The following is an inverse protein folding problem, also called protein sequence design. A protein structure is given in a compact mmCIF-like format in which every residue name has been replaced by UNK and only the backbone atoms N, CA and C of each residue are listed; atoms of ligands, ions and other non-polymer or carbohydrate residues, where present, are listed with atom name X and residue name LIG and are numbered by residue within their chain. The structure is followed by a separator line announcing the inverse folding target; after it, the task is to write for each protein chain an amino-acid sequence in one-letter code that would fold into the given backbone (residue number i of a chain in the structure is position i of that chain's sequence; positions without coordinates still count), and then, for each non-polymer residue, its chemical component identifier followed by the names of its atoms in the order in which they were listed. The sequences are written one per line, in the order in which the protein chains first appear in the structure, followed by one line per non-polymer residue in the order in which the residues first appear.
data_IF_644235652222
#
_entry.id   IF_644235652222
#
_cell.length_a   1.000
_cell.length_b   1.000
_cell.length_c   1.000
_cell.angle_alpha   90.00
_cell.angle_beta   90.00
_cell.angle_gamma   90.00
#
_symmetry.space_group_name_H-M   'P 1'
#
loop_
_entity.id
_entity.type
_entity.pdbx_description
1 polymer ?
#
# COMPACT_ATOMS: atom_id res chain seq x y z
N UNK A 1 -61.78 -11.14 72.17
CA UNK A 1 -62.58 -10.80 71.53
C UNK A 1 -62.60 -10.75 70.61
N UNK A 2 -63.10 -11.45 69.85
CA UNK A 2 -63.88 -11.08 68.26
C UNK A 2 -62.71 -11.05 67.12
N UNK A 3 -62.69 -11.90 65.80
CA UNK A 3 -63.78 -12.78 64.78
C UNK A 3 -63.94 -11.97 63.40
N UNK A 4 -63.53 -12.67 62.95
CA UNK A 4 -64.29 -12.59 61.40
C UNK A 4 -63.06 -12.63 60.49
N UNK A 5 -62.70 -13.96 59.61
CA UNK A 5 -63.63 -14.45 58.66
C UNK A 5 -63.63 -14.40 57.17
N UNK A 6 -62.82 -14.80 56.79
CA UNK A 6 -63.28 -15.61 55.15
C UNK A 6 -63.29 -14.65 53.87
N UNK A 7 -62.76 -15.10 52.61
CA UNK A 7 -62.91 -14.90 51.76
C UNK A 7 -62.17 -15.23 50.70
N UNK A 8 -62.07 -16.46 49.67
CA UNK A 8 -61.78 -17.26 48.97
C UNK A 8 -61.18 -15.65 47.42
N UNK A 9 -60.51 -16.38 47.11
CA UNK A 9 -60.79 -16.38 45.59
C UNK A 9 -58.96 -16.17 44.78
N UNK A 10 -58.63 -17.40 44.07
CA UNK A 10 -57.51 -17.58 43.39
C UNK A 10 -58.22 -16.65 42.00
N UNK A 11 -57.91 -16.13 40.95
CA UNK A 11 -57.79 -16.91 39.37
C UNK A 11 -56.18 -16.91 39.04
N UNK A 12 -55.46 -17.44 38.39
CA UNK A 12 -54.78 -17.83 37.94
C UNK A 12 -54.81 -17.47 36.66
N UNK A 13 -53.77 -15.98 36.30
CA UNK A 13 -53.07 -15.71 35.57
C UNK A 13 -51.95 -16.14 34.76
N UNK A 14 -51.95 -17.53 34.04
CA UNK A 14 -51.50 -18.07 33.03
C UNK A 14 -50.48 -17.21 32.39
N UNK A 15 -49.01 -17.22 32.39
CA UNK A 15 -48.05 -16.38 32.24
C UNK A 15 -48.05 -17.23 30.82
N UNK A 16 -48.45 -16.57 29.46
CA UNK A 16 -48.17 -16.82 28.59
C UNK A 16 -46.82 -16.82 28.17
N UNK A 17 -45.92 -18.13 28.03
CA UNK A 17 -44.58 -18.17 27.47
C UNK A 17 -44.97 -17.50 26.36
N UNK A 18 -44.01 -16.49 26.24
CA UNK A 18 -44.20 -15.74 24.58
C UNK A 18 -43.34 -17.03 23.91
N UNK A 19 -43.19 -17.69 22.79
CA UNK A 19 -43.05 -18.40 22.32
C UNK A 19 -41.97 -17.29 21.33
N UNK A 20 -40.41 -17.65 21.53
CA UNK A 20 -39.50 -16.78 21.44
C UNK A 20 -39.09 -17.00 19.94
N UNK A 21 -39.35 -15.53 18.92
CA UNK A 21 -39.26 -15.77 17.95
C UNK A 21 -38.08 -16.94 17.51
N UNK A 22 -38.57 -17.51 15.90
CA UNK A 22 -37.42 -18.49 15.66
C UNK A 22 -36.35 -17.95 15.14
N UNK A 23 -34.94 -18.22 15.80
CA UNK A 23 -33.80 -17.68 15.60
C UNK A 23 -33.82 -17.74 13.85
N UNK A 24 -32.97 -16.97 13.45
CA UNK A 24 -32.68 -17.18 11.80
C UNK A 24 -31.91 -17.93 11.40
N UNK A 25 -31.99 -19.17 11.06
CA UNK A 25 -31.56 -20.33 10.66
C UNK A 25 -30.58 -19.32 9.11
N UNK A 26 -29.60 -19.55 9.31
CA UNK A 26 -28.37 -18.85 8.61
C UNK A 26 -28.43 -19.64 7.18
N UNK A 27 -29.27 -18.91 6.07
CA UNK A 27 -29.74 -19.47 4.77
C UNK A 27 -27.60 -19.76 4.53
N UNK A 28 -28.06 -21.08 3.69
CA UNK A 28 -27.12 -21.65 3.42
C UNK A 28 -26.88 -21.23 2.13
N UNK A 29 -25.91 -20.66 2.34
CA UNK A 29 -25.11 -20.02 0.86
C UNK A 29 -25.25 -20.50 -0.19
N UNK A 30 -25.63 -20.22 -1.27
CA UNK A 30 -25.37 -21.12 -2.50
C UNK A 30 -24.05 -21.14 -3.23
N UNK A 31 -23.66 -22.22 -3.41
CA UNK A 31 -22.34 -22.68 -3.94
C UNK A 31 -21.92 -22.07 -5.04
N UNK A 32 -22.78 -21.02 -5.93
CA UNK A 32 -22.78 -20.35 -7.02
C UNK A 32 -22.10 -18.93 -6.57
N UNK A 33 -21.98 -18.73 -5.26
CA UNK A 33 -22.07 -17.60 -4.70
C UNK A 33 -20.46 -17.43 -3.83
N UNK A 34 -19.64 -18.79 -3.64
CA UNK A 34 -18.95 -18.79 -2.45
C UNK A 34 -17.61 -18.23 -3.31
N UNK A 35 -16.82 -17.76 -2.21
CA UNK A 35 -15.83 -17.15 -3.43
C UNK A 35 -15.71 -15.97 -4.25
N UNK A 36 -16.93 -15.69 -4.76
CA UNK A 36 -16.59 -15.08 -6.15
C UNK A 36 -17.40 -13.61 -5.29
N UNK A 37 -17.28 -12.37 -6.09
CA UNK A 37 -18.12 -10.85 -6.13
C UNK A 37 -19.17 -11.25 -7.13
N UNK A 38 -20.58 -11.07 -7.01
CA UNK A 38 -21.43 -11.06 -7.68
C UNK A 38 -22.53 -9.58 -7.33
N UNK A 39 -23.44 -9.79 -8.55
CA UNK A 39 -23.82 -8.32 -8.77
C UNK A 39 -25.06 -8.85 -7.96
N UNK A 40 -25.93 -8.51 -6.99
CA UNK A 40 -27.01 -8.47 -6.03
C UNK A 40 -28.04 -7.83 -7.15
N UNK A 41 -28.46 -7.53 -7.98
CA UNK A 41 -29.58 -6.87 -9.02
C UNK A 41 -29.72 -8.73 -9.46
N UNK A 42 -28.23 -9.50 -9.70
CA UNK A 42 -28.90 -10.30 -10.69
C UNK A 42 -29.20 -11.58 -10.30
N UNK A 43 -28.48 -11.40 -8.64
CA UNK A 43 -28.63 -12.63 -7.68
C UNK A 43 -30.49 -12.80 -7.06
N UNK A 44 -30.44 -11.48 -6.99
CA UNK A 44 -32.36 -11.37 -6.25
C UNK A 44 -33.26 -11.65 -7.56
N UNK A 45 -33.04 -10.70 -8.76
CA UNK A 45 -33.30 -11.68 -10.17
C UNK A 45 -33.70 -12.88 -9.79
N UNK A 46 -32.33 -13.63 -9.76
CA UNK A 46 -32.35 -15.26 -9.46
C UNK A 46 -33.19 -15.71 -8.85
N UNK A 47 -33.61 -15.00 -7.85
CA UNK A 47 -34.13 -15.79 -6.94
C UNK A 47 -33.37 -16.80 -5.71
N UNK A 48 -32.05 -16.20 -5.98
CA UNK A 48 -31.02 -16.93 -5.43
C UNK A 48 -30.66 -16.75 -3.34
N UNK A 49 -30.94 -15.37 -3.73
CA UNK A 49 -31.16 -14.41 -2.28
C UNK A 49 -32.36 -13.68 -2.36
N UNK A 50 -32.56 -12.98 -1.33
CA UNK A 50 -33.56 -11.39 -0.85
C UNK A 50 -32.52 -10.79 -0.62
N UNK A 51 -33.47 -9.67 -0.75
CA UNK A 51 -32.49 -7.85 -0.39
C UNK A 51 -32.15 -7.92 0.85
N UNK A 52 -33.16 -8.36 1.30
CA UNK A 52 -32.83 -9.00 3.41
C UNK A 52 -31.78 -9.31 4.08
N UNK A 53 -31.86 -10.36 3.38
CA UNK A 53 -30.66 -11.32 3.01
C UNK A 53 -29.01 -10.77 2.83
N UNK A 54 -28.63 -9.85 1.74
CA UNK A 54 -27.68 -9.39 1.71
C UNK A 54 -27.39 -8.09 2.62
N UNK A 55 -28.86 -7.86 3.21
CA UNK A 55 -28.30 -6.58 4.29
C UNK A 55 -27.61 -7.29 5.87
N UNK A 56 -28.19 -8.69 5.84
CA UNK A 56 -27.18 -9.46 6.77
C UNK A 56 -25.65 -9.97 6.99
N UNK A 57 -25.48 -10.26 8.02
CA UNK A 57 -23.92 -9.99 8.22
C UNK A 57 -23.12 -10.86 7.39
N UNK A 58 -24.24 -11.97 7.06
CA UNK A 58 -23.30 -12.99 6.27
C UNK A 58 -22.49 -12.62 4.74
N UNK A 59 -23.40 -11.35 4.34
CA UNK A 59 -22.81 -10.22 3.10
C UNK A 59 -22.58 -9.29 3.40
N UNK A 60 -20.71 -8.84 2.71
CA UNK A 60 -20.27 -7.45 2.45
C UNK A 60 -20.01 -7.13 0.65
N UNK A 61 -20.72 -5.85 1.51
CA UNK A 61 -20.77 -4.55 0.13
C UNK A 61 -19.31 -4.65 -0.40
N UNK A 62 -19.01 -4.97 -1.57
CA UNK A 62 -17.81 -4.27 -2.38
C UNK A 62 -17.38 -2.98 -2.94
N UNK A 63 -18.74 -2.99 -3.38
CA UNK A 63 -18.89 -2.11 -4.70
C UNK A 63 -20.52 -1.97 -4.59
N UNK A 64 -21.34 -0.36 -4.93
CA UNK A 64 -22.51 -0.66 -5.24
C UNK A 64 -22.92 -1.52 -6.39
N UNK A 65 -23.92 -2.63 -5.74
CA UNK A 65 -24.49 -3.78 -6.13
C UNK A 65 -23.44 -5.10 -6.41
N UNK A 66 -22.48 -4.38 -5.83
CA UNK A 66 -21.63 -6.01 -6.11
C UNK A 66 -21.44 -6.20 -4.53
N UNK A 67 -21.37 -7.69 -4.33
CA UNK A 67 -21.47 -8.62 -2.92
C UNK A 67 -20.57 -9.83 -3.02
N UNK A 68 -19.88 -10.15 -1.74
CA UNK A 68 -18.94 -11.31 -1.50
C UNK A 68 -19.07 -11.43 -0.09
N UNK A 69 -19.43 -12.59 0.08
CA UNK A 69 -19.42 -13.72 1.11
C UNK A 69 -18.36 -12.75 2.33
N UNK A 70 -18.69 -12.82 3.61
CA UNK A 70 -17.95 -12.54 4.48
C UNK A 70 -16.71 -12.71 4.82
N UNK A 71 -16.42 -13.99 4.01
CA UNK A 71 -14.79 -14.94 4.22
C UNK A 71 -14.54 -14.47 3.35
N UNK A 72 -14.87 -13.29 2.26
CA UNK A 72 -13.86 -13.44 1.20
C UNK A 72 -13.35 -12.38 2.14
N UNK A 73 -11.66 -12.20 1.56
CA UNK A 73 -11.01 -10.79 1.95
C UNK A 73 -11.03 -10.21 1.06
N UNK A 74 -11.74 -8.81 1.17
CA UNK A 74 -11.65 -7.81 0.05
C UNK A 74 -10.45 -6.92 0.65
N UNK A 75 -9.35 -7.10 -0.30
CA UNK A 75 -8.12 -6.59 -0.81
C UNK A 75 -8.22 -5.65 -1.90
N UNK A 76 -7.33 -4.61 -2.00
CA UNK A 76 -7.07 -4.19 -3.08
C UNK A 76 -7.16 -4.48 -4.15
N UNK A 77 -6.19 -5.62 -4.50
CA UNK A 77 -6.26 -6.08 -6.31
C UNK A 77 -7.97 -6.83 -6.49
N UNK A 78 -8.61 -7.41 -5.30
CA UNK A 78 -10.06 -7.82 -5.86
C UNK A 78 -11.30 -6.31 -6.01
N UNK A 79 -10.50 -5.55 -5.20
CA UNK A 79 -11.70 -4.43 -5.85
C UNK A 79 -11.16 -3.56 -7.05
N UNK A 80 -10.06 -3.85 -7.23
CA UNK A 80 -9.74 -3.53 -8.51
C UNK A 80 -10.34 -3.84 -9.83
N UNK A 81 -10.07 -5.49 -9.41
CA UNK A 81 -10.40 -6.27 -10.94
C UNK A 81 -11.71 -6.56 -11.10
N UNK A 82 -12.30 -6.18 -9.79
CA UNK A 82 -14.26 -6.42 -9.82
C UNK A 82 -14.87 -5.17 -10.33
N UNK A 83 -13.86 -3.70 -9.97
CA UNK A 83 -14.36 -2.17 -10.54
C UNK A 83 -13.73 -2.46 -12.17
N UNK A 84 -12.62 -3.20 -12.61
CA UNK A 84 -12.28 -3.29 -14.40
C UNK A 84 -13.06 -4.12 -14.53
N UNK A 85 -13.59 -5.33 -14.45
CA UNK A 85 -14.98 -6.44 -14.92
C UNK A 85 -16.24 -6.43 -15.07
N UNK A 86 -16.60 -5.57 -13.69
CA UNK A 86 -17.97 -5.61 -13.20
C UNK A 86 -18.88 -4.20 -13.42
N UNK A 87 -18.11 -3.39 -12.83
CA UNK A 87 -18.46 -1.78 -13.04
C UNK A 87 -17.42 -0.74 -14.22
N UNK A 88 -16.29 -0.91 -14.14
CA UNK A 88 -16.32 0.14 -15.46
C UNK A 88 -15.68 -1.55 -16.69
N UNK A 89 -16.47 -2.35 -17.55
CA UNK A 89 -15.97 -3.52 -18.52
C UNK A 89 -15.17 -2.57 -19.50
N UNK A 90 -14.04 -3.20 -19.84
CA UNK A 90 -13.19 -2.59 -21.16
C UNK A 90 -12.13 -1.77 -20.03
N UNK A 91 -11.90 -1.35 -18.92
CA UNK A 91 -10.88 -0.36 -18.43
C UNK A 91 -9.92 -0.94 -18.41
N UNK A 92 -8.58 -0.73 -18.02
CA UNK A 92 -7.36 -1.00 -17.85
C UNK A 92 -7.16 -0.72 -16.12
N UNK A 93 -6.69 -1.09 -15.55
CA UNK A 93 -6.36 -1.39 -13.78
C UNK A 93 -4.88 -0.39 -14.16
N UNK A 94 -4.81 0.89 -13.32
CA UNK A 94 -3.46 1.90 -13.61
C UNK A 94 -3.35 2.34 -12.72
N UNK A 95 -1.77 3.25 -12.03
CA UNK A 95 -1.53 3.73 -11.11
C UNK A 95 -1.27 2.76 -9.65
N UNK A 96 -1.11 2.98 -8.96
CA UNK A 96 -1.15 2.27 -7.77
C UNK A 96 -1.94 1.26 -7.66
N UNK A 97 -3.29 0.98 -8.11
CA UNK A 97 -3.49 -0.30 -8.01
C UNK A 97 -3.08 -1.26 -9.16
N UNK A 98 -2.59 -0.95 -10.01
CA UNK A 98 -1.49 -1.51 -11.14
C UNK A 98 -0.72 -2.11 -10.53
N UNK A 99 -0.06 -0.92 -9.85
CA UNK A 99 1.49 -1.69 -8.64
C UNK A 99 0.45 -2.77 -8.10
N UNK A 100 -0.30 -2.88 -6.91
CA UNK A 100 -0.43 -3.81 -5.96
C UNK A 100 -1.03 -5.03 -6.43
N UNK A 101 -1.62 -4.58 -8.09
CA UNK A 101 -1.94 -5.79 -9.20
C UNK A 101 -0.80 -6.95 -8.85
N UNK A 102 0.46 -5.81 -9.22
CA UNK A 102 2.09 -6.74 -9.72
C UNK A 102 2.23 -7.25 -8.39
N UNK A 103 1.92 -6.47 -7.48
CA UNK A 103 2.54 -7.89 -5.87
C UNK A 103 3.29 -6.49 -5.09
N UNK A 104 3.27 -5.25 -5.46
CA UNK A 104 4.03 -3.89 -4.89
C UNK A 104 2.81 -3.48 -4.29
N UNK A 105 2.68 -3.28 -2.66
CA UNK A 105 1.75 -2.67 -1.96
C UNK A 105 1.90 -1.29 -1.89
N UNK A 106 1.56 -0.07 -2.63
CA UNK A 106 1.87 1.35 -2.44
C UNK A 106 0.49 1.46 -1.72
N UNK A 107 -0.78 1.28 -1.68
CA UNK A 107 -2.09 1.36 -1.24
C UNK A 107 -2.35 1.07 -0.37
N UNK A 108 -3.52 0.88 0.71
CA UNK A 108 -4.37 0.03 1.55
C UNK A 108 -5.37 -0.11 0.69
N UNK A 109 -5.96 -0.86 0.99
CA UNK A 109 -7.11 -1.93 0.88
C UNK A 109 -8.39 -1.61 0.44
N UNK A 110 -8.18 -0.06 1.30
CA UNK A 110 -9.17 0.84 1.29
C UNK A 110 -8.88 1.96 0.18
N UNK A 111 -8.22 2.07 0.08
CA UNK A 111 -7.31 3.66 -1.08
C UNK A 111 -8.41 3.15 -2.08
N UNK A 112 -8.59 4.65 -3.05
CA UNK A 112 -9.29 4.41 -4.32
C UNK A 112 -8.59 3.80 -5.48
N UNK A 113 -8.95 2.89 -6.35
CA UNK A 113 -9.03 2.07 -7.42
C UNK A 113 -9.02 3.07 -8.20
N UNK A 114 -7.66 2.66 -8.93
CA UNK A 114 -7.53 3.26 -10.45
C UNK A 114 -6.99 2.78 -11.42
N UNK A 115 -8.38 3.57 -11.92
CA UNK A 115 -8.55 2.64 -13.78
C UNK A 115 -8.12 4.03 -14.84
N UNK A 116 -8.16 3.25 -16.02
CA UNK A 116 -7.72 4.44 -17.00
C UNK A 116 -8.75 3.78 -17.99
N UNK A 117 -9.68 4.58 -19.07
CA UNK A 117 -10.49 4.01 -20.00
C UNK A 117 -10.52 4.57 -21.31
N UNK A 118 -10.72 4.47 -22.46
CA UNK A 118 -10.83 5.44 -23.64
C UNK A 118 -11.54 6.83 -23.33
N UNK A 119 -10.63 7.70 -24.43
CA UNK A 119 -11.39 9.02 -24.40
C UNK A 119 -13.16 9.40 -24.21
N UNK A 120 -13.37 8.48 -25.14
CA UNK A 120 -14.51 8.90 -25.59
C UNK A 120 -15.64 7.53 -24.53
N UNK A 121 -15.07 7.59 -23.67
CA UNK A 121 -15.91 6.59 -22.42
C UNK A 121 -16.54 7.64 -21.58
N UNK A 122 -18.11 6.95 -21.22
CA UNK A 122 -18.51 7.52 -20.34
C UNK A 122 -18.21 8.11 -19.04
N UNK A 123 -18.47 9.20 -18.56
CA UNK A 123 -17.36 9.48 -16.81
C UNK A 123 -18.61 8.75 -16.00
N UNK A 124 -17.56 7.66 -14.86
CA UNK A 124 -18.07 7.23 -14.37
C UNK A 124 -17.45 7.93 -12.87
N UNK A 125 -18.64 7.99 -12.03
CA UNK A 125 -18.37 8.55 -10.43
C UNK A 125 -19.08 7.27 -9.66
N UNK A 126 -17.60 6.70 -9.17
CA UNK A 126 -18.12 5.65 -7.90
C UNK A 126 -17.39 6.09 -7.06
N UNK A 127 -18.19 6.39 -5.44
CA UNK A 127 -16.85 6.38 -4.80
C UNK A 127 -15.71 5.35 -4.49
N UNK A 128 -14.72 5.75 -4.51
CA UNK A 128 -13.62 4.81 -3.79
C UNK A 128 -12.93 4.72 -5.18
N UNK A 129 -13.34 4.73 -6.29
CA UNK A 129 -13.35 4.97 -7.45
C UNK A 129 -12.36 5.94 -8.70
N UNK A 130 -11.14 5.98 -9.10
CA UNK A 130 -10.56 7.47 -9.52
C UNK A 130 -10.34 6.36 -11.05
N UNK A 131 -11.20 7.31 -11.75
CA UNK A 131 -11.68 6.69 -13.49
C UNK A 131 -10.80 7.81 -14.29
N UNK A 132 -10.01 7.47 -14.70
CA UNK A 132 -8.84 9.03 -15.68
C UNK A 132 -10.09 8.22 -17.31
N UNK A 133 -9.53 9.16 -18.23
CA UNK A 133 -10.14 9.37 -19.84
C UNK A 133 -8.72 9.63 -19.84
N UNK A 134 -7.96 8.69 -20.63
CA UNK A 134 -6.65 9.11 -21.42
C UNK A 134 -6.40 7.49 -22.63
N UNK A 135 -6.14 7.90 -23.52
CA UNK A 135 -5.49 6.93 -24.49
C UNK A 135 -4.04 6.48 -24.03
N UNK A 136 -4.19 5.23 -23.77
CA UNK A 136 -2.50 4.34 -23.42
C UNK A 136 -1.88 4.37 -24.52
N UNK A 137 -0.45 4.25 -24.85
CA UNK A 137 0.11 3.87 -25.87
C UNK A 137 0.15 2.67 -26.09
N UNK A 138 0.52 2.00 -27.20
CA UNK A 138 0.23 0.50 -27.34
C UNK A 138 1.43 -0.28 -26.72
N UNK A 139 1.17 -1.33 -26.18
CA UNK A 139 1.85 -2.31 -25.35
C UNK A 139 2.50 -1.72 -24.13
N UNK A 140 1.61 -0.87 -23.63
CA UNK A 140 1.84 -0.36 -22.13
C UNK A 140 0.48 -1.30 -21.24
N UNK A 141 -0.10 -1.92 -22.13
CA UNK A 141 -0.80 -2.72 -21.13
C UNK A 141 -1.22 -4.23 -22.03
N UNK A 142 -1.22 -4.95 -21.02
CA UNK A 142 -1.42 -6.47 -20.71
C UNK A 142 -2.13 -7.13 -19.50
N UNK A 143 -2.34 -8.31 -19.92
CA UNK A 143 -3.31 -8.97 -19.23
C UNK A 143 -2.44 -10.15 -18.20
N UNK A 144 -3.51 -9.47 -16.56
CA UNK A 144 -2.86 -10.09 -15.42
C UNK A 144 -3.86 -10.76 -15.25
N UNK A 145 -4.23 -12.12 -14.53
CA UNK A 145 -5.71 -12.37 -13.94
C UNK A 145 -6.72 -12.34 -14.04
N UNK A 146 -6.70 -12.24 -15.65
CA UNK A 146 -8.29 -12.23 -16.28
C UNK A 146 -8.68 -10.44 -16.91
N UNK A 147 -7.60 -9.77 -16.21
CA UNK A 147 -8.56 -7.77 -16.54
C UNK A 147 -6.76 -7.34 -16.95
N UNK A 148 -7.39 -6.14 -17.61
CA UNK A 148 -5.99 -5.86 -18.43
C UNK A 148 -5.50 -4.50 -17.33
N UNK A 149 -4.56 -4.49 -17.65
CA UNK A 149 -3.27 -4.20 -16.80
C UNK A 149 -2.12 -3.50 -17.16
N UNK A 150 -1.87 -1.91 -16.59
CA UNK A 150 -0.39 -1.38 -17.55
C UNK A 150 0.95 -2.08 -16.92
N UNK A 151 1.50 -2.90 -17.86
CA UNK A 151 2.97 -3.51 -17.72
C UNK A 151 3.91 -2.60 -16.39
N UNK A 152 4.55 -3.25 -16.04
CA UNK A 152 5.24 -2.43 -14.82
C UNK A 152 5.68 -1.37 -14.96
N UNK A 153 6.42 -1.33 -16.17
CA UNK A 153 7.49 -0.05 -16.67
C UNK A 153 6.31 1.27 -16.90
N UNK A 154 5.36 0.71 -17.54
CA UNK A 154 4.15 1.78 -17.77
C UNK A 154 3.96 2.37 -16.42
N UNK A 155 3.18 1.13 -15.45
CA UNK A 155 2.40 1.63 -14.25
C UNK A 155 3.94 2.48 -13.18
N UNK A 156 4.81 2.23 -13.58
CA UNK A 156 5.58 3.38 -13.24
C UNK A 156 6.06 4.60 -13.39
N UNK A 157 6.08 4.53 -14.65
CA UNK A 157 5.63 5.73 -15.18
C UNK A 157 4.55 6.76 -14.74
N UNK A 158 3.26 5.81 -14.65
CA UNK A 158 1.95 6.68 -14.79
C UNK A 158 2.27 7.18 -13.31
N UNK A 159 2.91 6.34 -12.45
CA UNK A 159 3.04 6.69 -10.81
C UNK A 159 3.82 8.00 -11.08
N UNK A 160 4.77 7.73 -11.89
CA UNK A 160 5.60 9.10 -11.82
C UNK A 160 4.90 10.21 -12.23
N UNK A 161 3.53 10.07 -12.98
CA UNK A 161 3.17 11.05 -13.77
C UNK A 161 2.69 12.19 -12.84
N UNK A 162 1.80 11.12 -11.90
CA UNK A 162 0.57 11.28 -11.11
C UNK A 162 0.50 11.47 -9.98
N UNK A 163 1.74 11.00 -8.96
CA UNK A 163 2.08 11.58 -7.16
C UNK A 163 3.03 12.86 -7.53
N UNK A 164 2.53 13.09 -6.23
CA UNK A 164 3.58 14.68 -5.63
C UNK A 164 4.58 14.19 -5.10
N UNK A 165 5.97 15.02 -5.45
CA UNK A 165 6.66 15.00 -4.71
C UNK A 165 7.99 13.81 -4.73
N UNK A 166 8.27 13.76 -3.27
CA UNK A 166 8.79 12.58 -3.06
C UNK A 166 8.16 11.01 -3.16
N UNK A 167 6.63 11.34 -2.94
CA UNK A 167 6.25 10.05 -3.03
C UNK A 167 6.34 9.44 -4.36
N UNK A 168 6.20 10.38 -5.33
CA UNK A 168 6.18 9.35 -6.61
C UNK A 168 7.90 8.63 -7.06
N UNK A 169 8.57 9.70 -6.34
CA UNK A 169 10.49 8.61 -6.69
C UNK A 169 9.89 7.72 -5.52
N UNK A 170 9.38 7.37 -4.54
CA UNK A 170 9.57 6.44 -3.62
C UNK A 170 9.06 5.52 -3.32
N UNK A 171 7.97 5.33 -5.04
CA UNK A 171 6.67 4.64 -5.33
C UNK A 171 7.27 4.08 -6.26
N UNK A 172 8.16 4.69 -7.44
CA UNK A 172 9.03 4.06 -8.25
C UNK A 172 10.39 3.16 -7.78
N UNK A 173 11.13 3.89 -6.96
CA UNK A 173 12.28 2.83 -6.22
C UNK A 173 11.14 1.54 -5.61
N UNK A 174 10.80 1.77 -4.88
CA UNK A 174 9.80 0.20 -4.82
C UNK A 174 9.45 -0.67 -5.96
N UNK A 175 9.33 0.08 -6.84
CA UNK A 175 9.02 -1.07 -8.13
C UNK A 175 10.29 -1.05 -8.43
N UNK A 176 11.30 -0.76 -8.41
CA UNK A 176 12.86 -0.88 -8.85
C UNK A 176 13.27 -2.42 -7.92
N UNK A 177 13.36 -2.05 -6.58
CA UNK A 177 13.70 -3.16 -5.00
C UNK A 177 12.66 -4.29 -5.88
N UNK A 178 11.65 -4.47 -5.92
CA UNK A 178 11.05 -5.57 -6.29
C UNK A 178 11.44 -6.32 -7.45
N UNK A 179 12.01 -5.85 -8.44
CA UNK A 179 13.01 -6.17 -9.79
C UNK A 179 12.16 -6.61 -10.67
N UNK A 180 10.86 -6.07 -10.46
CA UNK A 180 9.44 -6.29 -11.60
C UNK A 180 10.15 -4.46 -12.76
N UNK A 181 10.44 -3.64 -12.78
CA UNK A 181 11.24 -2.68 -13.38
C UNK A 181 12.59 -2.94 -13.56
N UNK A 182 13.31 -2.35 -14.77
CA UNK A 182 14.70 -1.96 -14.79
C UNK A 182 14.64 -0.54 -15.28
N UNK A 183 15.97 0.33 -14.08
CA UNK A 183 16.11 1.35 -14.09
C UNK A 183 16.36 1.80 -15.99
N UNK A 184 17.44 1.10 -16.56
CA UNK A 184 17.57 1.56 -17.54
C UNK A 184 16.48 1.61 -18.63
N UNK A 185 15.69 0.81 -19.22
CA UNK A 185 14.03 0.62 -19.51
C UNK A 185 13.04 1.36 -19.30
N UNK A 186 12.96 1.72 -18.07
CA UNK A 186 12.34 2.56 -17.36
C UNK A 186 12.24 4.16 -17.75
N UNK A 187 13.60 4.48 -17.81
CA UNK A 187 14.20 6.02 -17.96
C UNK A 187 13.84 5.84 -19.84
N UNK A 188 14.10 5.17 -20.69
CA UNK A 188 13.79 5.17 -22.11
C UNK A 188 12.16 5.11 -22.09
N UNK A 189 11.27 4.41 -21.59
CA UNK A 189 10.46 4.46 -21.78
C UNK A 189 9.51 6.27 -20.86
N UNK A 190 10.33 6.86 -19.91
CA UNK A 190 9.98 8.23 -19.26
C UNK A 190 10.38 9.36 -20.40
N UNK A 191 11.40 8.97 -21.01
CA UNK A 191 11.80 9.81 -21.77
C UNK A 191 10.91 10.26 -23.10
N UNK A 192 10.29 8.94 -23.56
CA UNK A 192 8.76 8.71 -24.78
C UNK A 192 8.25 9.41 -24.48
N UNK A 193 7.84 9.24 -22.89
CA UNK A 193 6.38 9.75 -22.68
C UNK A 193 5.94 11.14 -23.21
N UNK A 194 4.51 11.23 -23.03
CA UNK A 194 3.78 12.51 -23.83
C UNK A 194 2.45 13.15 -22.84
N UNK A 195 2.34 14.47 -23.11
CA UNK A 195 1.11 14.96 -22.21
C UNK A 195 1.18 15.33 -20.63
N UNK A 196 0.27 15.34 -20.24
CA UNK A 196 0.18 15.86 -18.72
C UNK A 196 0.51 14.69 -17.97
N UNK A 197 1.94 15.68 -17.05
CA UNK A 197 2.92 14.86 -15.91
C UNK A 197 4.26 14.56 -16.66
N UNK A 198 4.36 14.10 -17.79
CA UNK A 198 5.44 13.62 -18.78
C UNK A 198 6.95 14.10 -18.48
N UNK A 199 6.86 15.67 -17.86
CA UNK A 199 8.22 16.36 -17.39
C UNK A 199 8.27 15.65 -16.17
N UNK A 200 7.25 15.28 -15.30
CA UNK A 200 7.49 14.79 -13.67
C UNK A 200 7.58 13.21 -13.91
N UNK A 201 7.47 12.70 -14.92
CA UNK A 201 7.91 11.62 -14.83
C UNK A 201 9.77 11.22 -15.10
N UNK A 202 10.02 12.03 -16.00
CA UNK A 202 11.30 11.95 -16.70
C UNK A 202 12.19 12.29 -15.65
N UNK A 203 11.61 13.63 -14.87
CA UNK A 203 12.63 13.83 -13.47
C UNK A 203 12.40 12.79 -11.97
N UNK A 204 11.14 12.13 -11.95
CA UNK A 204 11.04 11.55 -10.90
C UNK A 204 11.70 10.07 -11.67
N UNK A 205 11.93 9.76 -12.79
CA UNK A 205 12.51 8.35 -12.93
C UNK A 205 13.79 8.71 -13.03
N UNK A 206 14.56 9.66 -13.17
CA UNK A 206 16.14 10.45 -13.13
C UNK A 206 16.37 10.67 -11.56
N UNK A 207 15.43 10.88 -10.92
CA UNK A 207 15.78 10.45 -9.67
C UNK A 207 15.71 9.33 -8.48
N UNK A 208 14.83 8.30 -9.27
CA UNK A 208 14.88 6.98 -8.75
C UNK A 208 15.91 6.19 -8.99
N UNK A 209 16.83 5.44 -8.12
CA UNK A 209 17.53 4.20 -8.59
C UNK A 209 17.58 3.28 -7.69
N UNK A 210 16.55 2.84 -7.39
CA UNK A 210 16.00 1.24 -6.66
C UNK A 210 17.57 0.90 -6.32
N UNK A 211 17.91 1.94 -5.01
CA UNK A 211 18.91 1.17 -3.98
C UNK A 211 18.07 0.79 -2.56
N UNK A 212 16.99 2.10 -2.64
CA UNK A 212 16.46 2.09 -0.87
C UNK A 212 15.74 1.00 -0.88
N UNK A 213 16.03 0.73 0.60
CA UNK A 213 14.99 -0.61 1.23
C UNK A 213 13.48 0.25 1.65
N UNK A 214 13.60 1.10 1.98
CA UNK A 214 12.63 1.70 2.80
C UNK A 214 11.72 3.10 1.90
N UNK A 215 11.07 3.14 2.06
CA UNK A 215 10.08 4.77 1.62
C UNK A 215 11.39 5.71 2.33
N UNK A 216 11.72 5.70 3.85
CA UNK A 216 12.43 6.70 4.22
C UNK A 216 13.70 6.91 3.60
N UNK A 217 14.77 6.06 3.50
CA UNK A 217 15.93 5.81 2.48
C UNK A 217 15.66 6.51 1.39
N UNK A 218 14.73 6.55 0.80
CA UNK A 218 14.52 7.49 -0.75
C UNK A 218 14.01 8.99 -0.19
N UNK A 219 13.96 9.15 0.43
CA UNK A 219 13.25 10.45 1.21
C UNK A 219 14.74 10.89 1.79
N UNK A 220 15.53 10.20 2.85
CA UNK A 220 17.10 11.07 2.77
C UNK A 220 17.63 10.72 2.11
N UNK A 221 17.85 10.03 0.94
CA UNK A 221 18.97 10.35 -0.40
C UNK A 221 18.53 11.48 -1.11
N UNK A 222 16.90 11.94 -1.20
CA UNK A 222 16.80 12.88 -1.46
C UNK A 222 16.60 14.25 -1.30
N UNK A 223 16.85 14.23 0.00
CA UNK A 223 16.95 15.59 1.29
C UNK A 223 18.90 15.64 0.57
N UNK A 224 19.06 14.62 1.00
CA UNK A 224 20.92 14.66 0.92
C UNK A 224 21.56 14.80 -0.26
N UNK A 225 21.10 14.45 -1.68
CA UNK A 225 21.14 15.06 -2.74
C UNK A 225 20.67 16.57 -3.40
N UNK A 226 19.74 17.22 -2.52
CA UNK A 226 18.87 18.83 -2.66
C UNK A 226 20.13 19.27 -1.66
N UNK A 227 20.48 18.94 -0.76
CA UNK A 227 21.00 19.80 0.19
C UNK A 227 22.18 20.21 -0.57
N UNK A 228 22.81 19.53 -1.75
CA UNK A 228 24.40 19.97 -2.49
C UNK A 228 25.42 18.99 -1.71
N UNK A 229 25.14 18.23 -0.72
CA UNK A 229 26.44 17.26 -0.06
C UNK A 229 26.71 16.00 -0.84
N UNK A 230 27.75 15.62 -0.90
CA UNK A 230 28.41 14.39 -1.44
C UNK A 230 27.76 13.22 -1.49
N UNK A 231 27.64 12.75 -2.81
CA UNK A 231 26.10 11.66 -2.86
C UNK A 231 27.26 10.54 -2.38
N UNK A 232 26.27 9.58 -1.67
CA UNK A 232 26.44 8.83 -0.06
C UNK A 232 26.47 7.32 -1.32
N UNK A 233 27.07 6.62 -0.84
CA UNK A 233 27.05 5.01 -1.41
C UNK A 233 26.02 4.25 -0.82
N UNK A 234 24.62 3.69 -1.39
CA UNK A 234 23.61 3.30 -0.83
C UNK A 234 24.36 2.13 -0.21
N UNK A 235 23.26 1.04 0.38
CA UNK A 235 23.98 -0.12 0.71
C UNK A 235 25.55 -0.70 1.34
N UNK A 236 25.69 0.26 1.75
CA UNK A 236 27.24 -0.16 1.67
C UNK A 236 27.85 -1.07 2.48
N UNK A 237 28.54 -1.97 2.28
CA UNK A 237 29.11 -3.16 3.32
C UNK A 237 30.54 -2.47 3.98
N UNK A 238 30.03 -2.34 5.10
CA UNK A 238 31.91 -2.00 6.03
C UNK A 238 32.43 -3.62 6.19
N UNK A 239 33.59 -3.61 6.06
CA UNK A 239 34.82 -4.96 6.53
C UNK A 239 35.96 -3.86 7.53
N UNK A 240 35.89 -5.24 8.31
CA UNK A 240 37.64 -4.97 8.94
C UNK A 240 38.28 -5.74 8.70
N UNK A 241 39.47 -5.95 9.33
CA UNK A 241 40.77 -7.01 9.10
C UNK A 241 40.17 -8.52 9.88
N UNK A 242 38.85 -8.54 10.77
CA UNK A 242 37.93 -9.66 10.63
C UNK A 242 36.67 -10.27 9.43
N UNK A 243 36.83 -9.19 8.63
CA UNK A 243 36.00 -9.43 7.95
C UNK A 243 34.59 -8.47 7.62
N UNK A 244 33.59 -8.97 7.73
CA UNK A 244 32.15 -8.46 7.57
C UNK A 244 31.69 -7.63 8.91
N UNK A 245 31.38 -6.42 8.76
CA UNK A 245 31.04 -5.41 10.00
C UNK A 245 29.45 -4.92 9.74
N UNK A 246 29.45 -4.75 9.01
CA UNK A 246 27.93 -4.06 8.89
C UNK A 246 27.36 -3.75 7.33
N UNK A 247 26.61 -3.70 7.40
CA UNK A 247 25.71 -3.25 6.00
C UNK A 247 24.92 -1.80 6.71
N UNK A 248 25.03 -0.86 5.91
CA UNK A 248 24.46 0.67 6.21
C UNK A 248 24.18 1.21 5.26
N UNK A 249 22.82 2.26 5.65
CA UNK A 249 22.16 2.59 4.44
C UNK A 249 22.69 3.57 3.49
N UNK A 250 23.20 3.99 3.97
CA UNK A 250 24.45 5.19 3.27
C UNK A 250 25.55 5.36 3.99
N UNK A 251 26.59 5.70 2.70
CA UNK A 251 27.82 5.94 3.93
C UNK A 251 28.90 6.90 2.45
N UNK A 252 29.67 7.52 3.08
CA UNK A 252 31.05 8.08 2.47
C UNK A 252 32.21 7.42 3.39
N UNK A 253 32.21 6.50 2.07
CA UNK A 253 33.88 5.98 2.34
C UNK A 253 35.40 6.43 3.31
N UNK A 254 34.93 7.35 2.07
CA UNK A 254 36.51 8.59 2.56
C UNK A 254 36.13 8.98 3.56
N UNK A 255 35.03 9.87 4.19
CA UNK A 255 34.99 10.46 5.51
C UNK A 255 35.04 9.40 6.35
N UNK A 256 34.75 8.00 6.24
CA UNK A 256 34.15 7.35 7.14
C UNK A 256 33.05 7.13 8.10
N UNK A 257 32.01 8.21 7.69
CA UNK A 257 30.18 8.13 7.72
C UNK A 257 29.37 7.39 7.57
N UNK A 258 28.82 6.96 8.32
CA UNK A 258 27.80 6.17 7.96
C UNK A 258 26.31 6.53 8.36
N UNK A 259 25.46 6.64 7.72
CA UNK A 259 24.09 7.01 8.20
C UNK A 259 22.77 5.93 7.87
N UNK A 260 21.91 5.55 9.27
CA UNK A 260 21.36 4.66 9.09
C UNK A 260 19.75 5.29 9.43
N UNK A 261 19.00 4.61 8.94
CA UNK A 261 17.28 5.33 9.30
C UNK A 261 17.01 4.19 10.21
N UNK A 262 17.06 4.42 11.52
CA UNK A 262 16.06 4.01 12.58
C UNK A 262 14.68 4.22 12.19
N UNK A 263 14.16 3.57 11.91
CA UNK A 263 12.33 2.87 12.68
C UNK A 263 11.97 3.15 13.38
N UNK A 264 10.75 3.17 13.98
CA UNK A 264 10.26 2.82 15.19
C UNK A 264 10.48 1.53 15.87
N UNK A 265 11.40 0.91 16.56
CA UNK A 265 11.47 -0.48 16.66
C UNK A 265 10.76 -1.18 17.57
N UNK A 266 10.19 -2.32 17.41
CA UNK A 266 9.49 -3.15 18.33
C UNK A 266 10.67 -3.93 18.78
N UNK A 267 11.29 -3.95 20.09
CA UNK A 267 12.66 -4.41 20.46
C UNK A 267 12.24 -5.98 20.59
N UNK A 268 12.83 -6.67 20.09
CA UNK A 268 13.33 -7.98 20.32
C UNK A 268 14.16 -8.55 21.47
N UNK A 269 14.00 -9.45 22.29
CA UNK A 269 14.39 -9.73 23.47
C UNK A 269 15.92 -10.33 22.78
N UNK A 270 17.28 -9.61 22.83
CA UNK A 270 18.63 -9.79 22.77
C UNK A 270 18.96 -9.29 20.89
N UNK A 271 18.57 -8.54 20.65
CA UNK A 271 18.38 -7.41 19.45
C UNK A 271 19.70 -6.50 20.24
N UNK A 272 18.85 -5.90 21.11
CA UNK A 272 19.72 -5.04 21.71
C UNK A 272 21.38 -5.09 22.07
N UNK A 273 21.88 -6.10 21.95
CA UNK A 273 23.06 -6.55 22.60
C UNK A 273 23.61 -6.61 21.16
N UNK A 274 22.96 -7.05 20.15
CA UNK A 274 23.37 -7.62 18.74
C UNK A 274 23.82 -6.21 18.50
N UNK A 275 23.07 -5.11 18.37
CA UNK A 275 23.25 -4.25 17.92
C UNK A 275 24.10 -2.72 18.36
N UNK A 276 24.34 -3.06 19.97
CA UNK A 276 25.34 -2.66 20.38
C UNK A 276 26.62 -3.40 20.03
N UNK A 277 26.73 -4.91 19.93
CA UNK A 277 28.38 -5.55 19.41
C UNK A 277 28.17 -4.82 18.12
N UNK A 278 27.28 -4.57 16.83
CA UNK A 278 27.56 -4.08 15.42
C UNK A 278 28.15 -2.74 15.90
N UNK A 279 27.31 -1.47 16.85
CA UNK A 279 28.14 -0.26 16.55
C UNK A 279 29.58 -0.34 17.01
N UNK A 280 30.28 -0.92 18.07
CA UNK A 280 31.24 -1.12 18.77
C UNK A 280 31.95 -1.47 17.85
N UNK A 281 31.74 -2.40 16.69
CA UNK A 281 32.69 -2.91 15.51
C UNK A 281 32.92 -1.82 14.60
N UNK A 282 31.89 -1.09 14.13
CA UNK A 282 31.45 -0.02 13.47
C UNK A 282 32.34 1.10 14.08
N UNK A 283 32.33 1.45 15.48
CA UNK A 283 33.21 2.59 15.95
C UNK A 283 34.96 2.00 15.71
N UNK A 284 34.90 1.06 15.99
CA UNK A 284 36.68 0.37 16.34
C UNK A 284 37.24 0.47 14.88
N UNK A 285 36.36 0.12 14.14
CA UNK A 285 36.53 0.59 12.21
C UNK A 285 37.00 1.95 11.73
N UNK A 286 36.56 2.82 12.85
CA UNK A 286 36.98 4.23 12.73
C UNK A 286 35.59 5.01 11.77
N UNK A 287 34.52 4.28 11.90
CA UNK A 287 33.22 5.17 11.53
C UNK A 287 32.65 5.68 12.06
N UNK A 288 32.17 6.91 11.60
CA UNK A 288 30.97 7.89 13.07
C UNK A 288 29.86 7.31 11.97
N UNK A 289 29.01 7.09 13.13
CA UNK A 289 27.50 6.65 12.93
C UNK A 289 26.17 7.82 12.98
N UNK A 290 25.57 7.99 12.32
CA UNK A 290 24.53 9.09 12.49
C UNK A 290 23.26 8.83 12.23
N UNK A 291 22.68 8.31 12.98
CA UNK A 291 21.40 7.55 13.12
C UNK A 291 20.22 8.35 13.12
N UNK A 292 19.53 7.93 12.06
CA UNK A 292 17.90 9.26 11.14
C UNK A 292 16.50 8.49 11.71
N UNK A 293 16.02 9.09 12.63
CA UNK A 293 14.67 8.90 12.61
C UNK A 293 13.33 9.33 11.62
N UNK A 294 12.38 9.13 12.10
CA UNK A 294 10.83 9.85 11.55
C UNK A 294 10.77 11.36 11.66
N UNK A 295 11.33 11.50 12.78
CA UNK A 295 11.11 12.94 13.36
C UNK A 295 11.99 14.14 12.88
N UNK A 296 13.60 13.58 12.42
CA UNK A 296 14.96 13.82 11.86
C UNK A 296 14.34 14.62 10.38
N UNK A 297 13.54 13.49 10.04
CA UNK A 297 13.19 13.77 8.44
C UNK A 297 12.30 15.20 8.28
N UNK A 298 11.51 15.19 9.51
CA UNK A 298 10.72 16.41 9.28
C UNK A 298 10.97 17.54 10.05
N UNK A 299 12.90 17.91 10.38
CA UNK A 299 13.08 18.58 10.42
C UNK A 299 14.77 18.83 9.61
N UNK A 300 14.65 19.15 8.33
CA UNK A 300 15.38 18.49 7.35
C UNK A 300 16.28 19.34 7.21
N UNK A 301 16.28 20.93 7.30
CA UNK A 301 17.58 21.68 7.73
C UNK A 301 18.84 21.03 8.96
N UNK A 302 18.12 20.97 9.97
CA UNK A 302 18.51 20.81 11.39
C UNK A 302 19.44 19.23 11.10
N UNK A 303 18.79 17.97 10.06
CA UNK A 303 19.33 16.81 9.71
C UNK A 303 20.58 16.92 8.57
N UNK A 304 20.48 17.93 7.44
CA UNK A 304 21.43 18.11 6.50
C UNK A 304 22.64 19.03 7.54
N UNK A 305 22.45 19.66 8.39
CA UNK A 305 23.61 20.24 8.83
C UNK A 305 24.05 19.57 10.11
N UNK A 306 23.62 18.22 10.36
CA UNK A 306 23.76 17.43 11.28
C UNK A 306 24.72 16.12 10.40
N UNK A 307 24.61 15.79 9.55
CA UNK A 307 25.30 15.10 8.17
C UNK A 307 26.44 16.16 7.61
N UNK A 308 26.45 17.20 7.34
CA UNK A 308 27.01 17.87 6.82
C UNK A 308 28.41 18.41 7.90
N UNK A 309 27.92 18.55 9.15
CA UNK A 309 28.91 18.56 10.48
C UNK A 309 29.85 17.14 10.27
N UNK A 310 29.15 16.27 10.05
CA UNK A 310 29.63 14.51 10.32
C UNK A 310 30.29 14.70 9.49
N UNK A 311 30.37 15.13 8.26
CA UNK A 311 31.13 14.75 7.05
C UNK A 311 32.24 15.49 6.69
N UNK A 312 32.62 16.92 7.85
CA UNK A 312 33.52 17.26 8.01
C UNK A 312 34.88 16.93 9.01
N UNK A 313 36.15 16.51 8.34
CA UNK A 313 36.98 16.16 8.61
C UNK A 313 37.52 16.79 10.22
N UNK A 314 37.49 16.11 11.54
CA UNK A 314 38.04 16.43 12.89
C UNK A 314 39.29 16.75 12.61
N UNK A 315 39.87 18.34 12.80
CA UNK A 315 41.16 18.70 12.62
C UNK A 315 42.11 18.35 14.12
#
# INVERSE_FOLDING_TARGET
MHSGAAGDDDPGLGRRLRHGAPVPVPSAVPDVLRGRVFRASTVVARGLLTRNQLRGPTWRRVWPDLYAHRDVEVTHTLRARTAATLLVPGAVVTGCSAAVSWGVDLVDAAADVELTVPPGHHPVRVPGLHVRRSRLPDGWVCRRSGVAVTTPEATAVRIAAALPGDDAVVAVDRLLVSGLVDLGPLRGLAATARGPGAARAREVCRLADGLAESPQETRLRLLVTRAGLPAPVAQYVVRDARGFVARVDFAWPEQRVAVEYDGAWHAEPGQFARDRQRLNRLQAAGWRVVFVTAADLHRPTDLVAHIAAALTPVR
#
